data_IF_723912662932
#
_entry.id   IF_723912662932
#
_cell.length_a   1.000
_cell.length_b   1.000
_cell.length_c   1.000
_cell.angle_alpha   90.00
_cell.angle_beta   90.00
_cell.angle_gamma   90.00
#
_symmetry.space_group_name_H-M   'P 1'
#
loop_
_entity.id
_entity.type
_entity.pdbx_description
1 polymer ?
#
# COMPACT_ATOMS: atom_id res chain seq x y z
N UNK A 1 -2.33 -22.38 -13.58
CA UNK A 1 -2.16 -20.89 -13.47
C UNK A 1 -2.84 -20.37 -14.50
N UNK A 2 -4.04 -18.94 -13.98
CA UNK A 2 -4.85 -18.26 -15.02
C UNK A 2 -4.38 -17.13 -15.81
N UNK A 3 -4.32 -16.75 -16.94
CA UNK A 3 -3.55 -15.78 -16.83
C UNK A 3 -4.63 -15.04 -18.50
N UNK A 4 -4.03 -14.00 -19.22
CA UNK A 4 -4.62 -13.64 -20.19
C UNK A 4 -3.97 -14.19 -21.61
N UNK A 5 -4.57 -14.33 -22.68
CA UNK A 5 -4.39 -15.38 -23.85
C UNK A 5 -2.75 -15.23 -24.37
N UNK A 6 -2.17 -13.77 -24.04
CA UNK A 6 -0.99 -13.87 -24.88
C UNK A 6 0.12 -14.55 -23.87
N UNK A 7 -0.44 -15.25 -22.85
CA UNK A 7 0.72 -15.52 -21.66
C UNK A 7 0.23 -17.61 -21.93
N UNK A 8 -0.72 -17.94 -22.86
CA UNK A 8 -1.06 -19.39 -22.43
C UNK A 8 -0.01 -19.78 -22.88
N UNK A 9 0.46 -21.25 -22.63
CA UNK A 9 1.26 -21.87 -23.03
C UNK A 9 2.65 -21.92 -22.14
N UNK A 10 3.23 -20.77 -21.61
CA UNK A 10 4.26 -20.66 -21.16
C UNK A 10 4.27 -21.59 -19.85
N UNK A 11 5.37 -22.02 -19.21
CA UNK A 11 5.37 -23.18 -18.50
C UNK A 11 6.46 -22.25 -16.82
N UNK A 12 5.80 -22.32 -15.81
CA UNK A 12 6.52 -21.94 -14.76
C UNK A 12 6.72 -22.89 -13.59
N UNK A 13 7.74 -23.37 -13.64
CA UNK A 13 8.30 -24.45 -12.08
C UNK A 13 8.18 -23.52 -10.68
N UNK A 14 7.74 -24.24 -9.97
CA UNK A 14 7.10 -23.92 -8.62
C UNK A 14 7.18 -25.03 -7.72
N UNK A 15 7.97 -25.02 -6.42
CA UNK A 15 8.05 -26.58 -5.70
C UNK A 15 8.56 -27.56 -6.50
N UNK A 16 9.33 -28.01 -7.76
CA UNK A 16 10.25 -28.83 -8.55
C UNK A 16 8.96 -29.29 -9.27
N UNK A 17 7.95 -28.89 -9.68
CA UNK A 17 6.64 -28.75 -10.24
C UNK A 17 6.47 -27.87 -11.77
N UNK A 18 5.93 -27.90 -12.60
CA UNK A 18 6.04 -27.51 -14.12
C UNK A 18 4.15 -27.26 -14.12
N UNK A 19 3.89 -26.09 -13.72
CA UNK A 19 2.58 -25.47 -14.22
C UNK A 19 2.12 -24.61 -15.16
N UNK A 20 1.42 -25.23 -16.52
CA UNK A 20 1.50 -24.42 -18.04
C UNK A 20 0.21 -23.53 -17.31
N UNK A 21 0.46 -22.40 -17.81
CA UNK A 21 -0.11 -21.16 -17.79
C UNK A 21 -1.12 -21.34 -18.90
N UNK A 22 -2.78 -21.06 -18.28
CA UNK A 22 -3.92 -21.38 -19.10
C UNK A 22 -4.67 -19.79 -18.93
N UNK A 23 -5.44 -19.97 -20.37
CA UNK A 23 -6.50 -18.86 -19.83
C UNK A 23 -7.08 -18.95 -19.03
N UNK A 24 -7.47 -17.66 -18.62
CA UNK A 24 -8.61 -17.11 -17.69
C UNK A 24 -9.99 -16.95 -18.78
N UNK A 25 -11.11 -17.72 -18.00
CA UNK A 25 -12.47 -18.27 -18.66
C UNK A 25 -13.67 -17.58 -17.73
N UNK A 26 -14.63 -17.79 -17.91
CA UNK A 26 -15.68 -17.58 -17.02
C UNK A 26 -15.93 -19.04 -16.02
N UNK A 27 -15.94 -20.21 -16.80
CA UNK A 27 -15.50 -21.72 -16.12
C UNK A 27 -14.14 -22.03 -15.57
N UNK A 28 -12.92 -20.85 -15.48
CA UNK A 28 -11.46 -20.89 -14.80
C UNK A 28 -12.14 -21.02 -13.64
N UNK A 29 -13.29 -20.97 -12.50
CA UNK A 29 -13.20 -20.87 -11.24
C UNK A 29 -13.99 -22.02 -10.69
N UNK A 30 -14.18 -23.54 -11.64
CA UNK A 30 -15.03 -24.23 -11.10
C UNK A 30 -14.34 -25.35 -10.18
N UNK A 31 -14.50 -26.01 -8.94
CA UNK A 31 -13.57 -26.40 -7.97
C UNK A 31 -12.50 -25.76 -7.28
N UNK A 32 -12.45 -24.18 -7.44
CA UNK A 32 -10.94 -23.50 -6.99
C UNK A 32 -11.31 -22.69 -5.56
N UNK A 33 -10.89 -23.45 -4.62
CA UNK A 33 -11.25 -23.06 -3.23
C UNK A 33 -10.93 -21.51 -2.91
N UNK A 34 -9.68 -21.27 -3.19
CA UNK A 34 -8.94 -19.66 -3.14
C UNK A 34 -8.37 -19.40 -4.34
N UNK A 35 -8.28 -18.31 -5.06
CA UNK A 35 -7.73 -17.45 -6.02
C UNK A 35 -7.38 -15.99 -5.57
N UNK A 36 -6.17 -15.78 -5.87
CA UNK A 36 -5.23 -15.24 -5.66
C UNK A 36 -5.21 -14.10 -7.00
N UNK A 37 -5.98 -12.79 -6.75
CA UNK A 37 -6.03 -11.81 -7.99
C UNK A 37 -4.91 -10.88 -8.14
N UNK A 38 -4.20 -10.59 -8.57
CA UNK A 38 -3.14 -9.90 -9.13
C UNK A 38 -3.55 -9.47 -10.81
N UNK A 39 -4.22 -8.79 -10.84
CA UNK A 39 -5.33 -8.12 -12.41
C UNK A 39 -5.63 -6.87 -11.96
N UNK A 40 -5.72 -6.20 -13.52
CA UNK A 40 -6.10 -5.08 -13.20
C UNK A 40 -7.43 -4.89 -12.88
N UNK A 41 -7.90 -3.18 -12.67
CA UNK A 41 -9.16 -3.08 -11.92
C UNK A 41 -10.16 -3.84 -12.86
N UNK A 42 -10.71 -3.72 -14.42
CA UNK A 42 -11.46 -4.00 -15.39
C UNK A 42 -11.31 -5.13 -15.43
N UNK A 43 -10.66 -6.22 -14.70
CA UNK A 43 -10.61 -7.24 -14.56
C UNK A 43 -11.22 -8.33 -13.67
N UNK A 44 -11.16 -7.25 -12.62
CA UNK A 44 -11.48 -7.97 -11.11
C UNK A 44 -12.79 -7.50 -11.05
N UNK A 45 -13.26 -6.74 -11.96
CA UNK A 45 -14.59 -6.01 -11.69
C UNK A 45 -15.39 -7.69 -12.43
N UNK A 46 -15.03 -7.99 -13.48
CA UNK A 46 -15.22 -8.87 -14.77
C UNK A 46 -15.39 -10.30 -14.11
N UNK A 47 -14.66 -10.57 -13.34
CA UNK A 47 -13.63 -12.16 -12.71
C UNK A 47 -14.26 -12.30 -11.85
N UNK A 48 -13.85 -10.99 -10.66
CA UNK A 48 -13.93 -11.58 -9.09
C UNK A 48 -15.60 -11.81 -9.10
N UNK A 49 -16.24 -11.28 -8.71
CA UNK A 49 -17.93 -11.80 -9.01
C UNK A 49 -18.38 -13.39 -9.74
N UNK A 50 -18.08 -13.54 -10.80
CA UNK A 50 -17.75 -14.81 -11.33
C UNK A 50 -17.00 -16.09 -10.87
N UNK A 51 -16.15 -15.74 -9.90
CA UNK A 51 -15.95 -17.01 -9.27
C UNK A 51 -15.99 -16.66 -7.53
N UNK A 52 -16.53 -15.63 -7.22
CA UNK A 52 -17.27 -15.68 -5.86
C UNK A 52 -18.47 -16.73 -5.92
N UNK A 53 -19.43 -16.54 -7.00
CA UNK A 53 -20.63 -17.35 -7.76
C UNK A 53 -20.60 -18.55 -8.16
N UNK A 54 -19.23 -19.05 -8.31
CA UNK A 54 -18.76 -21.04 -8.20
C UNK A 54 -18.10 -20.90 -7.11
N UNK A 55 -18.36 -20.23 -5.91
CA UNK A 55 -17.87 -21.21 -4.18
C UNK A 55 -16.51 -20.66 -4.14
N UNK A 56 -15.72 -20.25 -5.06
CA UNK A 56 -14.11 -19.59 -4.60
C UNK A 56 -14.13 -18.54 -3.64
N UNK A 57 -13.27 -18.52 -3.04
CA UNK A 57 -13.00 -17.24 -1.74
C UNK A 57 -12.03 -16.59 -3.30
N UNK A 58 -11.99 -15.27 -3.46
CA UNK A 58 -11.47 -14.21 -3.49
C UNK A 58 -10.46 -13.72 -2.91
N UNK A 59 -9.00 -13.32 -3.31
CA UNK A 59 -8.21 -12.37 -2.67
C UNK A 59 -7.64 -10.85 -3.65
N UNK A 60 -8.45 -10.53 -3.84
CA UNK A 60 -7.84 -8.92 -5.22
C UNK A 60 -7.33 -8.06 -4.33
N UNK A 61 -5.95 -7.93 -5.41
CA UNK A 61 -5.09 -6.81 -4.65
C UNK A 61 -5.38 -6.06 -5.73
N UNK A 62 -6.27 -5.48 -6.23
CA UNK A 62 -6.47 -4.44 -7.58
C UNK A 62 -7.54 -3.13 -6.52
N UNK A 63 -7.73 -2.19 -7.01
CA UNK A 63 -8.53 -0.74 -6.74
C UNK A 63 -9.35 -1.26 -6.99
N UNK A 64 -10.42 -2.50 -7.51
CA UNK A 64 -12.20 -2.30 -8.01
C UNK A 64 -12.90 -2.36 -6.87
N UNK A 65 -12.34 -3.25 -5.74
CA UNK A 65 -13.12 -3.60 -4.81
C UNK A 65 -13.08 -2.88 -3.26
N UNK A 66 -11.88 -2.07 -3.08
CA UNK A 66 -11.25 -1.04 -1.80
C UNK A 66 -12.33 -0.62 -0.68
N UNK A 67 -13.47 0.26 -1.98
CA UNK A 67 -13.98 0.56 -1.08
C UNK A 67 -16.05 0.23 -1.23
N UNK A 68 -16.29 -0.94 -1.90
CA UNK A 68 -17.33 -1.85 -1.53
C UNK A 68 -17.80 -1.98 -0.17
N UNK A 69 -18.66 -1.33 0.43
CA UNK A 69 -18.86 -1.83 1.67
C UNK A 69 -19.27 -2.96 2.01
N UNK A 70 -19.55 -3.80 0.96
CA UNK A 70 -20.13 -5.23 1.34
C UNK A 70 -19.04 -5.97 1.27
N UNK A 71 -17.50 -5.49 0.78
CA UNK A 71 -16.30 -6.59 0.45
C UNK A 71 -15.41 -5.94 1.53
N UNK A 72 -15.21 -7.05 2.75
CA UNK A 72 -13.96 -6.30 3.70
C UNK A 72 -12.59 -6.13 3.18
N UNK A 73 -11.94 -5.07 3.58
CA UNK A 73 -10.84 -4.39 3.04
C UNK A 73 -9.74 -5.22 4.19
N UNK A 74 -9.00 -6.14 4.24
CA UNK A 74 -8.18 -7.10 5.14
C UNK A 74 -6.98 -6.58 4.76
N UNK A 75 -6.27 -6.57 6.44
CA UNK A 75 -4.99 -6.76 6.69
C UNK A 75 -4.58 -7.56 8.09
N UNK A 76 -4.37 -8.52 7.59
CA UNK A 76 -4.54 -9.44 9.03
C UNK A 76 -3.77 -9.32 9.88
N UNK A 77 -2.54 -8.64 10.22
CA UNK A 77 -1.72 -8.00 11.13
C UNK A 77 -2.62 -6.76 12.13
N UNK A 78 -3.70 -6.01 11.17
CA UNK A 78 -3.89 -4.93 11.30
C UNK A 78 -5.63 -5.18 12.25
N UNK A 79 -6.30 -5.50 10.86
CA UNK A 79 -7.75 -5.94 11.45
C UNK A 79 -8.03 -7.31 11.28
N UNK A 80 -7.72 -8.54 12.12
CA UNK A 80 -7.93 -10.06 11.70
C UNK A 80 -9.46 -10.15 12.20
N UNK A 81 -10.42 -9.69 12.60
CA UNK A 81 -11.68 -9.52 12.72
C UNK A 81 -12.23 -9.21 11.71
N UNK A 82 -12.05 -8.73 10.74
CA UNK A 82 -12.55 -9.00 9.24
C UNK A 82 -12.49 -9.64 8.65
N UNK A 83 -11.99 -11.27 9.21
CA UNK A 83 -11.66 -12.46 8.63
C UNK A 83 -12.56 -13.43 9.99
N UNK A 84 -13.27 -12.83 10.71
CA UNK A 84 -14.10 -13.78 11.85
C UNK A 84 -14.59 -14.91 11.08
N UNK A 85 -15.72 -14.37 10.24
CA UNK A 85 -16.81 -15.24 9.20
C UNK A 85 -16.66 -15.79 8.13
N UNK A 86 -14.88 -15.26 8.05
CA UNK A 86 -14.86 -15.65 6.66
C UNK A 86 -13.68 -17.01 6.37
N UNK A 87 -14.07 -18.52 5.56
CA UNK A 87 -13.72 -19.68 5.11
C UNK A 87 -13.23 -19.95 3.92
N UNK A 88 -12.36 -20.36 3.68
CA UNK A 88 -11.94 -21.23 2.31
C UNK A 88 -12.44 -22.19 2.41
N UNK A 89 -13.01 -23.12 0.95
CA UNK A 89 -13.30 -24.72 1.05
C UNK A 89 -14.36 -25.04 1.18
N UNK A 90 -15.53 -24.03 1.97
CA UNK A 90 -17.08 -24.16 2.15
C UNK A 90 -17.89 -23.65 1.31
N UNK A 91 -17.24 -23.99 0.04
CA UNK A 91 -18.40 -23.99 -1.36
C UNK A 91 -19.21 -22.57 -1.21
N UNK A 92 -19.12 -21.76 -0.51
CA UNK A 92 -19.59 -20.19 -0.10
C UNK A 92 -18.83 -19.31 -0.81
N UNK A 93 -18.74 -18.42 -1.77
CA UNK A 93 -17.68 -17.97 -2.36
C UNK A 93 -17.56 -16.42 -1.90
N UNK A 94 -16.46 -16.00 -1.41
CA UNK A 94 -16.72 -14.83 -1.19
C UNK A 94 -15.42 -13.81 -1.41
N UNK A 95 -15.36 -12.09 -1.64
CA UNK A 95 -14.34 -11.15 -2.18
C UNK A 95 -13.63 -10.77 -1.05
N UNK A 96 -12.23 -10.58 -0.68
CA UNK A 96 -11.87 -9.99 0.13
C UNK A 96 -10.81 -8.84 -0.81
N UNK A 97 -10.80 -7.26 -0.27
CA UNK A 97 -10.12 -6.41 -1.10
C UNK A 97 -8.85 -6.56 -0.05
N UNK A 98 -7.65 -6.69 -0.62
CA UNK A 98 -6.21 -5.95 0.09
C UNK A 98 -5.98 -4.33 -0.23
N UNK A 99 -5.72 -3.35 0.74
CA UNK A 99 -5.31 -2.01 0.40
C UNK A 99 -4.10 -1.99 -0.54
N UNK A 100 -3.88 -0.73 -1.15
CA UNK A 100 -2.30 -0.99 -1.71
C UNK A 100 -1.03 -1.48 -0.51
N UNK A 101 -0.05 -1.54 -1.01
CA UNK A 101 1.12 -1.93 -0.70
C UNK A 101 1.43 -0.56 -0.23
N UNK A 102 1.78 0.54 -0.43
CA UNK A 102 2.04 1.61 0.55
C UNK A 102 1.89 1.83 1.90
N UNK A 103 -0.17 1.49 1.59
CA UNK A 103 -1.34 1.88 2.77
C UNK A 103 -0.50 0.68 3.57
N UNK A 104 -0.41 -0.90 3.46
CA UNK A 104 -0.29 -1.57 4.40
C UNK A 104 0.84 -1.47 5.17
N UNK A 105 2.15 -1.41 4.45
CA UNK A 105 3.63 -0.72 5.10
C UNK A 105 3.38 0.33 5.88
N UNK A 106 2.37 1.44 5.93
CA UNK A 106 2.37 2.46 6.99
C UNK A 106 1.28 2.02 7.94
N UNK A 107 1.09 1.14 7.55
CA UNK A 107 -0.39 0.64 8.76
C UNK A 107 0.60 -0.33 9.60
N UNK A 108 1.30 -1.46 9.22
CA UNK A 108 2.06 -1.95 10.00
C UNK A 108 2.74 -1.20 11.16
N UNK A 109 3.42 0.07 10.23
CA UNK A 109 3.99 0.37 11.22
C UNK A 109 3.22 1.46 12.61
N UNK A 110 1.92 1.97 11.90
CA UNK A 110 1.52 3.27 13.00
C UNK A 110 0.07 2.35 13.48
N UNK A 111 -0.16 1.20 12.86
CA UNK A 111 -1.25 0.40 13.92
C UNK A 111 -0.82 0.56 15.42
N UNK A 112 0.44 -0.12 15.69
CA UNK A 112 1.03 -0.11 16.96
C UNK A 112 1.15 0.95 17.96
N UNK A 113 1.05 2.60 16.96
CA UNK A 113 0.55 3.73 18.09
C UNK A 113 -1.02 4.26 17.97
N UNK A 114 -2.01 3.84 17.66
CA UNK A 114 -3.16 3.93 17.26
C UNK A 114 -3.56 3.13 18.19
N UNK A 115 -3.18 2.01 18.57
CA UNK A 115 -3.46 0.49 19.66
C UNK A 115 -3.08 1.25 21.11
N UNK A 116 -1.81 2.17 20.84
CA UNK A 116 -1.16 2.07 22.07
C UNK A 116 -0.99 3.72 23.12
N UNK A 117 -1.32 5.00 21.82
CA UNK A 117 -0.82 6.22 22.12
C UNK A 117 -2.30 6.66 22.23
N UNK A 118 -2.18 7.45 23.25
CA UNK A 118 -3.35 8.22 23.74
C UNK A 118 -3.41 9.74 23.44
N UNK A 119 -4.16 10.21 22.55
CA UNK A 119 -4.02 11.78 22.54
C UNK A 119 -3.89 12.39 23.96
N UNK A 120 -3.51 13.37 24.37
CA UNK A 120 -3.48 14.06 25.60
C UNK A 120 -5.06 14.73 25.80
N UNK A 121 -5.64 15.38 24.56
CA UNK A 121 -7.07 15.66 23.98
C UNK A 121 -7.69 14.80 24.83
N UNK A 122 -7.42 13.20 24.39
CA UNK A 122 -8.90 12.85 25.01
C UNK A 122 -8.71 12.45 26.87
N UNK A 123 -7.79 13.35 27.41
CA UNK A 123 -7.47 13.25 28.78
C UNK A 123 -8.35 14.79 28.81
N UNK A 124 -9.06 15.84 27.85
CA UNK A 124 -9.39 16.43 28.17
C UNK A 124 -8.48 17.98 28.40
N UNK A 125 -8.95 18.94 28.18
CA UNK A 125 -8.00 20.86 27.79
C UNK A 125 -7.15 20.48 28.99
N UNK A 126 -7.10 20.09 30.09
CA UNK A 126 -6.07 20.20 31.21
C UNK A 126 -5.01 19.19 30.78
N UNK A 127 -5.14 17.94 30.35
CA UNK A 127 -3.78 17.33 30.10
C UNK A 127 -3.13 18.04 28.94
N UNK A 128 -3.94 18.64 27.72
CA UNK A 128 -3.48 19.47 26.50
C UNK A 128 -2.01 20.27 27.20
N UNK A 129 -3.06 21.18 27.90
CA UNK A 129 -2.43 22.32 28.70
C UNK A 129 -0.89 21.53 29.27
N UNK A 130 -0.95 20.76 29.71
CA UNK A 130 0.09 19.99 30.87
C UNK A 130 1.19 19.39 29.43
N UNK A 131 0.62 19.07 28.55
CA UNK A 131 1.47 18.64 27.69
C UNK A 131 2.62 19.94 27.11
N UNK A 132 1.88 21.11 26.57
CA UNK A 132 2.49 22.15 26.35
C UNK A 132 3.80 22.91 27.12
N UNK A 133 2.99 22.75 28.82
CA UNK A 133 3.67 23.24 29.35
C UNK A 133 4.98 22.25 29.77
N UNK A 134 5.23 21.07 29.98
CA UNK A 134 6.33 20.14 29.36
C UNK A 134 6.95 19.92 28.72
N UNK A 135 6.50 20.12 27.05
CA UNK A 135 7.08 20.62 25.95
C UNK A 135 8.05 21.16 25.82
N UNK A 136 7.85 22.58 26.82
CA UNK A 136 8.44 23.89 26.44
C UNK A 136 9.29 23.80 27.55
N UNK A 137 9.34 23.30 28.63
CA UNK A 137 10.37 23.16 29.73
C UNK A 137 11.24 22.16 28.90
N UNK A 138 11.29 20.85 28.50
CA UNK A 138 11.92 20.08 27.72
C UNK A 138 12.78 20.68 26.68
N UNK A 139 12.31 21.35 25.85
CA UNK A 139 12.61 22.38 24.25
C UNK A 139 13.40 23.50 25.07
N UNK A 140 13.41 24.10 26.20
CA UNK A 140 14.49 25.06 26.78
C UNK A 140 15.62 24.30 27.36
N UNK A 141 15.48 22.96 28.06
CA UNK A 141 16.97 22.32 28.85
C UNK A 141 17.11 21.68 27.15
N UNK A 142 16.67 20.90 26.02
CA UNK A 142 17.38 21.01 24.86
C UNK A 142 18.06 22.45 24.30
N UNK A 143 17.78 23.09 23.92
CA UNK A 143 18.39 24.47 23.36
C UNK A 143 19.47 24.69 24.13
N UNK A 144 19.23 24.82 25.21
CA UNK A 144 20.85 25.03 26.04
C UNK A 144 21.64 24.24 25.86
N UNK A 145 21.15 22.63 25.45
CA UNK A 145 22.55 21.75 25.33
C UNK A 145 23.10 21.64 23.81
N UNK A 146 21.69 22.05 22.62
CA UNK A 146 22.62 21.72 21.24
C UNK A 146 22.91 23.15 21.03
N UNK A 147 22.32 24.15 21.19
CA UNK A 147 23.59 25.16 21.35
C UNK A 147 25.04 25.20 20.96
N UNK A 148 25.66 24.21 21.97
CA UNK A 148 26.80 23.77 22.43
C UNK A 148 27.35 22.91 21.11
N UNK A 149 26.62 22.05 21.00
CA UNK A 149 26.78 20.69 19.85
C UNK A 149 26.90 21.34 18.70
N UNK A 150 25.74 22.25 17.93
CA UNK A 150 26.15 23.00 16.83
C UNK A 150 27.24 23.57 16.17
N UNK A 151 28.18 24.74 17.46
CA UNK A 151 29.00 24.59 16.89
C UNK A 151 30.53 24.12 16.59
N UNK A 152 30.50 22.91 16.80
CA UNK A 152 31.36 21.90 16.89
C UNK A 152 31.03 21.05 15.61
N UNK A 153 29.64 20.90 15.42
CA UNK A 153 29.73 19.99 14.24
C UNK A 153 29.21 20.09 12.96
N UNK A 154 28.51 21.57 12.13
CA UNK A 154 27.65 21.56 11.60
C UNK A 154 28.62 23.10 10.60
N UNK A 155 29.42 23.59 11.29
CA UNK A 155 30.22 24.45 10.42
C UNK A 155 31.09 23.73 9.31
N UNK A 156 31.91 22.66 9.17
CA UNK A 156 32.34 21.33 7.64
C UNK A 156 31.52 21.42 6.59
N UNK A 157 30.08 21.28 7.17
CA UNK A 157 29.26 20.45 5.81
C UNK A 157 28.85 21.51 5.34
N UNK A 158 29.06 22.73 5.30
CA UNK A 158 28.59 23.72 4.17
C UNK A 158 28.82 24.10 3.43
N UNK A 159 30.33 23.25 3.01
CA UNK A 159 31.19 23.51 1.83
C UNK A 159 31.29 22.22 0.85
N UNK A 160 30.26 21.27 0.71
CA UNK A 160 30.37 20.50 0.23
C UNK A 160 29.35 20.15 -0.74
N UNK A 161 28.64 21.26 -1.52
CA UNK A 161 27.35 20.71 -2.42
C UNK A 161 28.47 21.84 -3.63
N UNK A 162 28.81 21.14 -4.47
CA UNK A 162 29.62 21.53 -5.21
C UNK A 162 28.95 19.96 -6.48
N UNK A 163 28.41 21.34 -7.82
CA UNK A 163 27.49 20.35 -8.46
C UNK A 163 28.19 19.06 -9.37
N UNK A 164 27.03 18.34 -9.28
CA UNK A 164 26.72 17.34 -10.47
C UNK A 164 25.29 17.64 -11.28
N UNK A 165 25.72 18.16 -12.50
CA UNK A 165 24.57 18.40 -13.13
C UNK A 165 24.14 17.09 -13.87
N UNK A 166 23.38 15.94 -13.15
CA UNK A 166 22.67 14.98 -14.06
C UNK A 166 21.16 15.58 -15.12
N UNK A 167 21.83 15.61 -16.01
CA UNK A 167 21.05 15.85 -17.20
C UNK A 167 20.05 14.69 -17.31
N UNK A 168 18.72 15.07 -16.96
CA UNK A 168 17.80 14.45 -17.37
C UNK A 168 17.49 14.18 -18.80
N UNK A 169 18.34 12.96 -19.36
CA UNK A 169 18.02 11.88 -20.91
C UNK A 169 16.94 11.44 -20.90
N UNK A 170 16.24 11.97 -21.85
CA UNK A 170 14.78 11.67 -22.21
C UNK A 170 15.27 9.88 -22.93
N UNK A 171 14.55 8.89 -22.52
CA UNK A 171 14.72 7.77 -23.19
C UNK A 171 13.34 7.65 -24.02
N UNK A 172 13.48 7.58 -25.36
CA UNK A 172 12.30 7.94 -26.00
C UNK A 172 11.71 6.54 -26.45
N UNK A 173 12.78 5.30 -26.76
CA UNK A 173 11.93 4.12 -26.27
C UNK A 173 11.73 3.31 -25.04
N UNK A 174 11.72 4.22 -23.90
CA UNK A 174 12.03 3.45 -23.19
C UNK A 174 10.29 3.55 -22.37
N UNK A 175 10.41 2.37 -21.66
CA UNK A 175 9.09 2.30 -20.87
C UNK A 175 8.67 3.34 -19.74
N UNK A 176 9.81 4.09 -19.72
CA UNK A 176 9.11 4.91 -19.11
C UNK A 176 10.51 6.00 -19.70
N UNK A 177 10.01 7.49 -19.79
CA UNK A 177 10.09 8.66 -20.65
C UNK A 177 11.39 9.40 -20.12
N UNK A 178 11.69 8.70 -18.83
CA UNK A 178 12.88 9.72 -18.20
C UNK A 178 13.74 8.40 -17.17
N UNK A 179 14.73 8.90 -17.27
CA UNK A 179 15.75 7.82 -16.63
C UNK A 179 15.31 7.42 -15.00
N UNK A 180 15.17 6.48 -14.86
CA UNK A 180 14.98 6.12 -13.19
C UNK A 180 16.45 6.20 -12.67
N UNK A 181 16.99 5.53 -12.87
CA UNK A 181 18.55 5.39 -12.49
C UNK A 181 19.34 6.91 -11.42
N UNK A 182 19.71 6.78 -10.29
CA UNK A 182 20.54 8.27 -10.03
C UNK A 182 18.93 9.32 -10.11
N UNK A 183 17.93 9.06 -10.34
CA UNK A 183 16.72 10.36 -10.18
C UNK A 183 15.77 9.64 -9.12
N UNK A 184 15.23 10.63 -8.67
CA UNK A 184 14.08 10.78 -8.17
C UNK A 184 12.74 11.41 -8.91
N UNK A 185 11.45 10.90 -8.67
CA UNK A 185 10.48 11.20 -9.15
C UNK A 185 9.53 11.01 -7.95
N UNK A 186 9.12 12.71 -7.59
CA UNK A 186 7.81 13.15 -6.83
C UNK A 186 6.60 12.38 -6.90
N UNK A 187 6.12 11.70 -8.04
CA UNK A 187 4.61 11.15 -8.12
C UNK A 187 4.92 10.07 -9.44
N UNK A 188 4.04 8.89 -8.79
CA UNK A 188 4.67 8.05 -9.61
C UNK A 188 2.45 7.29 -10.36
N UNK A 189 2.37 8.46 -9.86
CA UNK A 189 0.44 8.29 -10.99
C UNK A 189 0.43 9.38 -11.41
N UNK A 190 -0.71 9.95 -12.13
CA UNK A 190 -1.18 10.96 -12.28
C UNK A 190 -1.56 12.18 -10.99
N UNK A 191 -1.26 13.51 -11.24
CA UNK A 191 -1.49 14.03 -9.95
C UNK A 191 -3.28 14.39 -10.33
N UNK A 192 -3.91 14.61 -9.34
CA UNK A 192 -4.89 15.15 -9.78
C UNK A 192 -5.70 16.50 -9.33
N UNK A 193 -6.87 16.83 -9.43
CA UNK A 193 -7.05 18.26 -9.50
C UNK A 193 -6.79 18.51 -7.98
N UNK A 194 -6.88 17.91 -7.13
CA UNK A 194 -6.93 18.63 -5.62
C UNK A 194 -5.08 18.74 -5.24
N UNK A 195 -4.60 17.88 -6.24
CA UNK A 195 -3.17 18.24 -6.03
C UNK A 195 -2.00 16.60 -5.64
N UNK A 196 -3.00 15.67 -5.05
CA UNK A 196 -2.81 14.55 -4.61
C UNK A 196 -2.44 13.19 -5.83
N UNK A 197 -1.73 12.21 -5.97
CA UNK A 197 -1.30 11.39 -7.14
C UNK A 197 -1.68 10.02 -6.01
N UNK A 198 -0.89 9.00 -5.74
CA UNK A 198 -1.72 7.69 -5.31
C UNK A 198 -1.48 7.59 -4.15
N UNK A 199 -1.06 8.82 -3.24
CA UNK A 199 -1.23 8.91 -1.70
C UNK A 199 -2.88 9.52 -1.17
N UNK A 200 -3.62 9.48 -2.45
CA UNK A 200 -5.33 9.57 -2.19
C UNK A 200 -5.80 8.06 -1.67
N UNK A 201 -5.10 7.05 -2.43
CA UNK A 201 -5.83 5.33 -1.82
C UNK A 201 -5.11 5.20 -0.40
N UNK A 202 -4.56 6.50 0.34
CA UNK A 202 -4.16 6.13 1.89
C UNK A 202 -5.20 6.74 2.52
N UNK A 203 -5.89 7.92 1.92
CA UNK A 203 -6.75 8.74 3.18
C UNK A 203 -8.10 8.52 2.55
N UNK A 204 -8.44 8.52 1.22
CA UNK A 204 -10.01 7.68 0.68
C UNK A 204 -10.84 6.65 1.14
N UNK A 205 -11.40 6.25 2.15
CA UNK A 205 -12.79 6.12 2.08
C UNK A 205 -13.60 6.76 1.23
N UNK A 206 -13.03 6.87 -0.73
CA UNK A 206 -14.56 7.86 -1.51
C UNK A 206 -15.75 7.92 -1.00
N UNK A 207 -16.55 8.31 -0.06
CA UNK A 207 -18.04 7.85 0.12
C UNK A 207 -18.65 8.06 -1.43
#
# INVERSE_FOLDING_TARGET
MLASQRSVGRRITFEDRDYVVEQRTMDSFNGVDIALFSAGRSISKKFGPVAVDRGTMVVDNSSAFRMDEKVPLVIPEVNPEAMQHIKAGTGKGTLIANPNCSTIICLMGATLLHRRAKAASGAGAAAMEELELQTREVWIKLCLCSLLAWFELYLPLRLCEEESGFILELLPDGVVVLQYAFNLFSHNASVLSNGYNEEIEMTEKQK
#
